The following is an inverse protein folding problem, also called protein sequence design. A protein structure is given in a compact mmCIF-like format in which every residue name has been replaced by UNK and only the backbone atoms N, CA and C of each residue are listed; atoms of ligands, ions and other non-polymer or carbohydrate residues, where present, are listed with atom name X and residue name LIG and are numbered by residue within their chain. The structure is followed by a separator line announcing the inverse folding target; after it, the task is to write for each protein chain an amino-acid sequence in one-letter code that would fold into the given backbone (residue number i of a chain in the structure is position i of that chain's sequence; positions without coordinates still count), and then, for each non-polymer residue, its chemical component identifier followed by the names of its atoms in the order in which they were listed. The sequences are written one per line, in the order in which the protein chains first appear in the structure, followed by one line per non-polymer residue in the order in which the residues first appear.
data_IF_442299170617
#
_entry.id   IF_442299170617
#
_cell.length_a   1.000
_cell.length_b   1.000
_cell.length_c   1.000
_cell.angle_alpha   90.00
_cell.angle_beta   90.00
_cell.angle_gamma   90.00
#
_symmetry.space_group_name_H-M   'P 1'
#
loop_
_entity.id
_entity.type
_entity.pdbx_description
1 polymer ?
#
# COMPACT_ATOMS: atom_id res chain seq x y z
N UNK A 1 13.00 -9.78 -5.29
CA UNK A 1 13.69 -10.39 -6.56
C UNK A 1 14.31 -8.70 -7.12
N UNK A 2 14.84 -9.49 -8.52
CA UNK A 2 15.28 -7.78 -9.54
C UNK A 2 14.15 -6.87 -9.07
N UNK A 3 13.03 -6.71 -9.25
CA UNK A 3 11.99 -5.76 -9.03
C UNK A 3 12.41 -5.19 -7.66
N UNK A 4 12.39 -6.08 -6.65
CA UNK A 4 12.00 -4.90 -5.67
C UNK A 4 13.03 -4.38 -5.43
N UNK A 5 14.62 -5.08 -5.81
CA UNK A 5 15.37 -4.43 -5.68
C UNK A 5 15.64 -2.83 -6.36
N UNK A 6 15.33 -3.08 -7.52
CA UNK A 6 15.55 -2.34 -8.08
C UNK A 6 14.51 -0.90 -7.91
N UNK A 7 13.09 -1.89 -7.85
CA UNK A 7 12.23 -0.45 -7.48
C UNK A 7 12.96 0.36 -5.96
N UNK A 8 13.11 -0.49 -5.12
CA UNK A 8 13.76 0.24 -3.97
C UNK A 8 14.79 1.62 -4.27
N UNK A 9 15.93 0.90 -4.86
CA UNK A 9 16.83 1.84 -5.26
C UNK A 9 16.14 3.19 -6.37
N UNK A 10 15.30 3.13 -6.96
CA UNK A 10 15.08 3.92 -8.12
C UNK A 10 13.76 5.24 -6.85
N UNK A 11 13.20 4.24 -5.92
CA UNK A 11 11.89 5.28 -5.49
C UNK A 11 12.72 6.24 -4.29
N UNK A 12 13.66 5.20 -3.64
CA UNK A 12 14.73 6.20 -2.28
C UNK A 12 15.40 7.40 -3.15
N UNK A 13 16.10 7.23 -4.22
CA UNK A 13 16.95 8.23 -5.22
C UNK A 13 16.05 8.91 -5.42
N UNK A 14 14.69 9.13 -5.75
CA UNK A 14 14.21 10.21 -5.65
C UNK A 14 14.25 11.63 -4.85
N UNK A 15 14.14 11.16 -3.25
CA UNK A 15 14.58 12.13 -2.42
C UNK A 15 15.98 12.93 -2.92
N UNK A 16 17.15 12.25 -3.21
CA UNK A 16 18.28 12.69 -3.43
C UNK A 16 17.75 13.99 -4.74
N UNK A 17 16.99 14.42 -4.85
CA UNK A 17 16.32 15.40 -5.51
C UNK A 17 16.25 16.70 -4.69
N UNK A 18 16.21 16.96 -3.31
CA UNK A 18 16.52 17.99 -2.52
C UNK A 18 17.64 18.38 -2.40
N UNK A 19 17.57 19.68 -2.31
CA UNK A 19 18.83 20.18 -2.06
C UNK A 19 19.51 20.66 -1.21
N UNK A 20 20.74 20.25 -1.07
CA UNK A 20 22.00 20.26 0.30
C UNK A 20 21.71 19.34 0.65
N UNK A 21 20.24 18.21 1.07
CA UNK A 21 20.46 17.41 2.06
C UNK A 21 19.89 15.85 1.33
N UNK A 22 19.76 16.17 0.14
CA UNK A 22 18.97 14.88 -0.20
C UNK A 22 19.56 13.44 -0.50
N UNK A 23 21.09 13.65 -0.64
CA UNK A 23 21.88 12.40 -0.63
C UNK A 23 22.21 12.09 0.78
N UNK A 24 22.23 12.58 1.43
CA UNK A 24 22.76 12.04 2.85
C UNK A 24 21.67 11.99 3.40
N UNK A 25 19.88 12.34 3.07
CA UNK A 25 18.62 11.87 3.58
C UNK A 25 18.79 9.94 2.47
N UNK A 26 19.24 9.72 1.26
CA UNK A 26 18.91 8.78 0.74
C UNK A 26 20.30 7.68 1.83
N UNK A 27 21.57 7.93 1.77
CA UNK A 27 22.49 7.33 2.43
C UNK A 27 21.89 6.93 4.09
N UNK A 28 21.20 7.76 4.69
CA UNK A 28 20.60 7.39 6.00
C UNK A 28 19.26 6.20 6.13
N UNK A 29 18.57 6.83 4.50
CA UNK A 29 17.36 6.04 4.26
C UNK A 29 18.35 4.21 4.38
N UNK A 30 18.97 3.96 3.69
CA UNK A 30 19.56 3.30 3.06
C UNK A 30 20.75 2.10 4.37
N UNK A 31 21.27 3.23 5.23
CA UNK A 31 22.09 2.80 6.26
C UNK A 31 23.28 2.55 5.44
N UNK A 32 23.31 2.83 4.27
CA UNK A 32 25.09 3.00 3.37
C UNK A 32 24.87 3.66 2.24
N UNK A 33 25.78 2.88 1.67
CA UNK A 33 26.20 3.36 0.40
C UNK A 33 25.37 3.34 -0.92
N UNK A 34 24.31 2.12 -1.02
CA UNK A 34 23.11 1.20 -1.84
C UNK A 34 22.44 0.66 -0.82
N UNK A 35 21.40 0.24 -1.46
CA UNK A 35 20.24 -0.92 -0.97
C UNK A 35 20.62 -2.28 -0.92
N UNK A 36 20.70 -2.36 0.34
CA UNK A 36 21.52 -3.58 1.13
C UNK A 36 20.95 -4.27 1.93
N UNK A 37 21.76 -5.42 3.02
CA UNK A 37 21.13 -6.15 3.93
C UNK A 37 20.69 -5.12 5.19
N UNK A 38 21.02 -3.99 5.33
CA UNK A 38 20.68 -2.80 6.53
C UNK A 38 19.46 -1.86 5.79
N UNK A 39 19.24 -1.91 4.92
CA UNK A 39 18.01 -1.39 4.13
C UNK A 39 17.06 -2.71 4.61
N UNK A 40 17.38 -3.69 4.16
CA UNK A 40 16.63 -4.41 4.18
C UNK A 40 15.67 -4.71 5.14
N UNK A 41 16.68 -4.68 6.45
CA UNK A 41 16.07 -5.29 7.98
C UNK A 41 14.93 -4.27 8.44
N UNK A 42 15.83 -3.14 7.84
CA UNK A 42 14.51 -1.61 8.19
C UNK A 42 13.19 -1.67 7.55
N UNK A 43 13.77 -2.41 6.15
CA UNK A 43 12.17 -1.61 5.50
C UNK A 43 11.41 -2.99 5.73
N UNK A 44 11.70 -4.19 6.52
CA UNK A 44 11.16 -5.08 6.88
C UNK A 44 10.19 -4.78 8.34
N UNK A 45 11.21 -3.97 8.99
CA UNK A 45 11.02 -3.54 10.46
C UNK A 45 9.33 -2.04 9.84
N UNK A 46 10.11 -1.69 9.45
CA UNK A 46 8.94 -0.95 9.06
C UNK A 46 7.33 -1.19 7.97
N UNK A 47 7.58 -2.08 7.23
CA UNK A 47 6.73 -2.54 6.63
C UNK A 47 5.89 -3.59 7.80
N UNK A 48 6.42 -4.13 8.92
CA UNK A 48 5.31 -4.69 9.52
C UNK A 48 4.20 -3.12 10.53
N UNK A 49 5.08 -2.44 10.93
CA UNK A 49 4.83 -1.29 11.74
C UNK A 49 4.04 -0.69 11.27
N UNK A 50 4.19 -0.12 9.98
CA UNK A 50 3.13 0.83 9.50
C UNK A 50 1.50 0.09 9.28
N UNK A 51 1.30 -0.64 8.67
CA UNK A 51 -0.09 -1.04 9.31
C UNK A 51 -0.79 -0.80 10.42
N UNK A 52 0.05 -1.44 11.38
CA UNK A 52 -0.12 -0.79 12.94
C UNK A 52 -0.38 0.41 13.55
N UNK A 53 0.18 1.54 12.78
CA UNK A 53 -0.54 3.06 12.49
C UNK A 53 -1.08 2.93 11.64
N UNK A 54 -1.75 2.87 10.86
CA UNK A 54 -2.75 3.09 10.08
C UNK A 54 -3.99 2.44 10.17
N UNK A 55 -3.91 1.44 10.67
CA UNK A 55 -5.14 0.79 11.73
C UNK A 55 -5.37 1.95 12.63
N UNK A 56 -4.75 2.68 13.41
CA UNK A 56 -4.94 3.70 14.58
C UNK A 56 -5.52 5.30 13.81
N UNK A 57 -4.82 5.52 12.60
CA UNK A 57 -5.44 6.43 11.83
C UNK A 57 -6.80 6.31 11.05
N UNK A 58 -6.89 4.63 10.32
CA UNK A 58 -8.39 4.32 9.94
C UNK A 58 -9.59 4.79 11.34
N UNK A 59 -9.04 4.21 12.98
CA UNK A 59 -9.66 4.57 13.91
C UNK A 59 -10.56 5.50 14.05
N UNK A 60 -9.01 6.52 13.63
CA UNK A 60 -9.24 7.96 13.83
C UNK A 60 -10.17 8.79 12.81
N UNK A 61 -10.07 8.33 11.85
CA UNK A 61 -10.96 9.02 10.23
C UNK A 61 -12.09 8.27 10.85
N UNK A 62 -12.12 6.92 11.00
CA UNK A 62 -14.24 6.71 11.43
C UNK A 62 -14.60 7.60 12.90
N UNK A 63 -14.30 8.28 14.00
CA UNK A 63 -14.42 8.57 14.96
C UNK A 63 -14.53 10.21 14.11
N UNK A 64 -14.29 10.73 13.07
CA UNK A 64 -14.67 12.28 12.59
C UNK A 64 -15.53 11.92 11.83
N UNK A 65 -15.37 10.70 11.10
CA UNK A 65 -16.25 10.53 10.36
C UNK A 65 -18.22 10.02 11.70
N UNK A 66 -17.86 10.15 12.19
CA UNK A 66 -18.97 9.83 13.02
C UNK A 66 -19.54 11.34 14.03
N UNK A 67 -18.80 11.98 13.78
CA UNK A 67 -19.06 13.54 13.97
C UNK A 67 -20.15 14.22 13.45
N UNK A 68 -20.04 14.32 12.08
CA UNK A 68 -20.71 14.70 10.94
C UNK A 68 -21.78 13.41 10.65
N UNK A 69 -20.99 12.00 10.50
CA UNK A 69 -22.24 11.09 9.94
C UNK A 69 -22.03 11.26 8.07
N UNK A 70 -22.55 9.99 7.79
CA UNK A 70 -22.29 10.02 6.02
C UNK A 70 -22.61 11.03 5.19
N UNK A 71 -22.01 11.34 4.31
CA UNK A 71 -23.17 11.88 2.94
C UNK A 71 -23.78 10.72 2.36
N UNK A 72 -24.43 11.67 1.46
CA UNK A 72 -25.27 10.93 0.45
C UNK A 72 -25.13 11.07 -0.95
N UNK A 73 -25.41 10.42 -1.94
CA UNK A 73 -24.98 10.97 -3.53
C UNK A 73 -25.60 12.24 -4.22
N UNK A 74 -27.15 12.78 -3.09
CA UNK A 74 -27.91 13.70 -3.39
C UNK A 74 -26.92 14.90 -3.14
N UNK A 75 -25.84 15.27 -2.27
CA UNK A 75 -24.91 15.76 -1.39
C UNK A 75 -25.54 17.21 -0.43
N UNK A 76 -27.36 16.57 0.05
CA UNK A 76 -28.01 17.50 0.80
C UNK A 76 -27.84 16.86 2.39
N UNK A 77 -28.24 17.43 3.08
CA UNK A 77 -28.80 17.34 4.31
C UNK A 77 -30.02 16.13 4.69
N UNK A 78 -29.42 14.77 5.10
CA UNK A 78 -30.19 13.56 5.00
C UNK A 78 -30.44 12.87 6.78
N UNK A 79 -30.68 14.14 7.06
CA UNK A 79 -30.94 14.12 8.83
C UNK A 79 -32.20 13.44 9.42
N UNK A 80 -33.20 14.16 8.30
CA UNK A 80 -34.87 13.34 8.64
C UNK A 80 -35.19 12.35 7.70
N UNK A 81 -33.90 11.65 7.60
CA UNK A 81 -34.41 10.55 6.82
C UNK A 81 -33.28 8.98 7.07
N UNK A 82 -32.58 9.35 8.27
CA UNK A 82 -31.25 8.35 8.79
C UNK A 82 -32.26 7.03 8.84
N UNK A 83 -31.40 6.06 8.42
CA UNK A 83 -31.98 4.66 8.78
C UNK A 83 -30.74 4.08 9.85
N UNK A 84 -31.30 3.21 10.66
CA UNK A 84 -30.48 2.95 11.17
C UNK A 84 -29.31 1.65 10.39
N UNK A 85 -28.03 1.38 10.96
CA UNK A 85 -27.37 1.38 10.42
C UNK A 85 -26.85 -0.78 9.88
N UNK A 86 -27.80 -1.41 11.44
CA UNK A 86 -28.20 -2.78 11.54
C UNK A 86 -29.70 -2.70 11.50
N UNK A 87 -30.15 -3.55 10.38
CA UNK A 87 -29.75 -4.06 9.81
C UNK A 87 -29.61 -4.17 8.40
N UNK A 88 -29.90 -2.81 7.96
CA UNK A 88 -29.88 -2.56 6.35
C UNK A 88 -28.26 -2.57 5.74
N UNK A 89 -27.50 -2.04 6.69
CA UNK A 89 -26.16 -1.46 5.74
C UNK A 89 -25.27 -2.79 6.67
N UNK A 90 -25.86 -3.63 7.52
CA UNK A 90 -25.08 -4.48 7.83
C UNK A 90 -24.94 -5.78 6.86
N UNK A 91 -26.31 -6.38 6.31
CA UNK A 91 -26.74 -7.11 5.50
C UNK A 91 -25.60 -6.68 3.84
N UNK A 92 -25.73 -5.22 3.56
CA UNK A 92 -24.94 -5.17 2.51
C UNK A 92 -23.77 -4.91 2.33
N UNK A 93 -23.25 -4.67 3.21
CA UNK A 93 -21.77 -4.77 3.59
C UNK A 93 -21.55 -6.44 3.49
N UNK A 94 -21.82 -7.43 3.85
CA UNK A 94 -21.55 -8.49 4.33
C UNK A 94 -21.91 -9.18 2.75
N UNK A 95 -22.83 -8.56 1.82
CA UNK A 95 -23.01 -8.79 0.35
C UNK A 95 -21.11 -8.35 -0.21
N UNK A 96 -21.39 -7.03 0.13
CA UNK A 96 -19.61 -6.38 -0.61
C UNK A 96 -18.78 -7.10 -0.64
N UNK A 97 -18.65 -8.04 0.91
CA UNK A 97 -17.19 -8.43 1.41
C UNK A 97 -17.33 -10.05 0.68
N UNK A 98 -18.49 -10.71 0.63
CA UNK A 98 -18.55 -11.80 -0.22
C UNK A 98 -18.40 -11.49 -1.42
N UNK A 99 -18.47 -10.66 -2.40
CA UNK A 99 -18.04 -10.56 -3.55
C UNK A 99 -16.54 -10.15 -4.04
N UNK A 100 -16.05 -9.42 -2.96
CA UNK A 100 -14.43 -9.23 -2.64
C UNK A 100 -13.91 -10.39 -2.94
N UNK A 101 -14.36 -11.08 -1.59
CA UNK A 101 -13.59 -12.40 -1.80
C UNK A 101 -13.59 -13.66 -2.60
N UNK A 102 -15.00 -13.30 -3.00
CA UNK A 102 -14.94 -14.42 -4.50
C UNK A 102 -13.87 -13.89 -5.72
N UNK A 103 -13.60 -12.69 -5.96
CA UNK A 103 -12.92 -11.76 -6.76
C UNK A 103 -11.35 -12.60 -6.43
N UNK A 104 -11.02 -11.79 -4.82
CA UNK A 104 -9.55 -12.21 -4.06
C UNK A 104 -9.48 -13.55 -4.55
N UNK A 105 -10.46 -15.06 -3.98
CA UNK A 105 -10.22 -15.91 -4.13
C UNK A 105 -9.97 -16.65 -5.30
N UNK A 106 -10.59 -15.67 -6.66
CA UNK A 106 -10.91 -16.47 -8.16
C UNK A 106 -9.14 -16.19 -8.22
N UNK A 107 -8.60 -15.05 -8.13
CA UNK A 107 -7.52 -14.49 -8.46
C UNK A 107 -6.29 -15.32 -7.70
N UNK A 108 -6.10 -15.76 -6.38
CA UNK A 108 -5.28 -16.20 -5.66
C UNK A 108 -5.54 -18.13 -6.30
N UNK A 109 -6.49 -18.57 -6.63
CA UNK A 109 -6.90 -19.87 -6.72
C UNK A 109 -6.57 -20.00 -8.23
N UNK A 110 -6.50 -19.53 -9.32
CA UNK A 110 -6.64 -19.65 -10.49
C UNK A 110 -5.90 -19.08 -11.13
N UNK A 111 -5.37 -17.55 -11.20
CA UNK A 111 -4.00 -16.71 -11.36
C UNK A 111 -3.47 -15.94 -10.47
N UNK A 112 -2.26 -16.40 -9.56
CA UNK A 112 -2.11 -16.21 -8.74
C UNK A 112 -0.70 -15.33 -9.04
N UNK A 113 -0.24 -14.86 -10.10
CA UNK A 113 0.81 -14.46 -10.89
C UNK A 113 0.32 -13.10 -11.19
N UNK A 114 -0.92 -13.24 -11.79
CA UNK A 114 -1.68 -12.23 -12.63
C UNK A 114 -0.81 -10.50 -12.41
N UNK A 115 -0.83 -10.24 -11.16
CA UNK A 115 -0.31 -9.27 -10.84
C UNK A 115 1.35 -9.11 -10.27
N UNK A 116 1.73 -10.13 -10.40
CA UNK A 116 3.03 -10.13 -10.38
C UNK A 116 4.01 -10.28 -11.54
N UNK A 117 4.95 -9.23 -11.98
CA UNK A 117 6.00 -9.31 -12.70
C UNK A 117 6.47 -10.07 -12.39
N UNK A 118 7.48 -11.19 -13.66
CA UNK A 118 7.92 -12.31 -13.82
C UNK A 118 9.51 -12.23 -13.29
N UNK A 119 10.24 -10.96 -13.38
CA UNK A 119 11.30 -11.04 -12.96
C UNK A 119 11.80 -10.81 -11.69
N UNK A 120 10.37 -10.61 -10.53
CA UNK A 120 10.59 -10.66 -9.07
C UNK A 120 11.19 -11.84 -8.53
N UNK A 121 10.95 -13.05 -9.17
CA UNK A 121 11.15 -14.23 -9.06
C UNK A 121 12.55 -14.50 -8.97
N UNK A 122 13.31 -13.28 -10.08
CA UNK A 122 14.60 -13.94 -10.25
C UNK A 122 15.37 -13.16 -8.49
N UNK A 123 16.22 -13.66 -8.49
CA UNK A 123 17.05 -13.08 -6.85
C UNK A 123 17.56 -11.63 -7.14
N UNK A 124 17.85 -11.02 -6.95
CA UNK A 124 18.32 -9.43 -6.43
C UNK A 124 20.02 -9.86 -6.95
N UNK A 125 20.32 -8.67 -7.98
CA UNK A 125 21.41 -8.55 -8.73
C UNK A 125 21.78 -7.13 -8.75
N UNK A 126 22.25 -6.80 -7.68
CA UNK A 126 22.71 -5.09 -7.92
C UNK A 126 23.87 -5.10 -9.28
N UNK A 127 24.36 -5.76 -9.94
CA UNK A 127 25.38 -5.19 -10.96
C UNK A 127 23.98 -5.73 -12.47
N UNK A 128 23.69 -5.83 -12.34
CA UNK A 128 22.29 -6.40 -13.41
C UNK A 128 20.93 -5.37 -13.52
N UNK A 129 20.59 -4.00 -13.92
CA UNK A 129 19.26 -3.99 -14.22
C UNK A 129 17.91 -4.87 -14.77
N UNK A 130 17.14 -5.08 -14.96
CA UNK A 130 16.01 -5.09 -15.44
C UNK A 130 16.16 -4.44 -16.91
N UNK A 131 15.41 -4.87 -17.74
CA UNK A 131 15.25 -4.27 -18.86
C UNK A 131 14.26 -3.13 -18.98
N UNK A 132 13.21 -3.33 -18.45
CA UNK A 132 11.87 -2.74 -18.00
C UNK A 132 11.45 -2.60 -16.75
N UNK A 133 12.54 -1.88 -15.75
CA UNK A 133 12.09 -1.79 -14.62
C UNK A 133 10.76 -1.16 -14.13
N UNK A 134 9.57 -1.67 -13.60
CA UNK A 134 8.38 -0.91 -13.29
C UNK A 134 8.53 -1.10 -11.69
N UNK A 135 7.16 -0.32 -11.18
CA UNK A 135 6.79 -0.51 -9.64
C UNK A 135 5.59 -1.28 -9.97
N UNK A 136 4.92 -1.87 -8.79
CA UNK A 136 3.48 -2.36 -8.67
C UNK A 136 2.81 -2.27 -9.33
N UNK A 137 1.54 -2.72 -9.73
CA UNK A 137 0.79 -1.95 -10.93
C UNK A 137 -0.52 -0.99 -10.34
N UNK A 138 -0.36 -0.50 -8.81
CA UNK A 138 -1.25 0.13 -8.56
C UNK A 138 -0.28 1.67 -7.90
N UNK A 139 1.04 1.67 -8.47
CA UNK A 139 2.06 2.72 -8.63
C UNK A 139 2.01 3.89 -10.02
#
# INVERSE_FOLDING_TARGET
GQMSYWAATVITNLVSAIPYLGNEVVMWIWGGFSVSNATLTRFYCLHFLLPIVLSVLSLMHIMFLHETGSNNPLGVKSSNESMKFHPYFSVKDMLGVLIMWFFLGSLVLFNPSALIDPENFIPANPLVTPTHIQPGWYF
#
